data_IF_036903013702
#
_entry.id   IF_036903013702
#
_cell.length_a   1.000
_cell.length_b   1.000
_cell.length_c   1.000
_cell.angle_alpha   90.00
_cell.angle_beta   90.00
_cell.angle_gamma   90.00
#
_symmetry.space_group_name_H-M   'P 1'
#
loop_
_entity.id
_entity.type
_entity.pdbx_description
1 polymer ?
#
# COMPACT_ATOMS: atom_id res chain seq x y z
N UNK A 1 12.41 -17.77 8.48
CA UNK A 1 13.49 -18.05 7.35
C UNK A 1 12.09 -18.99 6.36
N UNK A 2 11.46 -18.13 5.57
CA UNK A 2 11.13 -19.35 4.70
C UNK A 2 11.59 -19.91 3.79
N UNK A 3 10.85 -21.24 3.42
CA UNK A 3 12.29 -22.22 2.70
C UNK A 3 11.92 -21.36 1.46
N UNK A 4 13.05 -21.88 0.64
CA UNK A 4 13.18 -21.06 -0.67
C UNK A 4 12.57 -22.45 -1.63
N UNK A 5 11.72 -22.01 -1.93
CA UNK A 5 10.60 -23.05 -3.20
C UNK A 5 11.67 -22.43 -4.49
N UNK A 6 11.91 -23.34 -5.29
CA UNK A 6 12.44 -23.48 -6.59
C UNK A 6 11.32 -23.36 -8.09
N UNK A 7 11.33 -22.16 -8.29
CA UNK A 7 10.31 -21.23 -9.62
C UNK A 7 10.55 -22.35 -11.14
N UNK A 8 9.49 -23.06 -11.17
CA UNK A 8 9.31 -23.82 -12.56
C UNK A 8 8.83 -23.21 -13.34
N UNK A 9 8.99 -23.05 -14.79
CA UNK A 9 8.00 -22.61 -15.60
C UNK A 9 7.31 -23.43 -16.31
N UNK A 10 7.32 -24.80 -15.96
CA UNK A 10 5.96 -25.74 -16.05
C UNK A 10 4.72 -25.95 -15.55
N UNK A 11 5.03 -25.18 -14.25
CA UNK A 11 3.93 -25.05 -13.56
C UNK A 11 2.49 -23.90 -13.78
N UNK A 12 1.79 -24.50 -13.80
CA UNK A 12 0.96 -23.27 -14.77
C UNK A 12 0.66 -22.03 -13.32
N UNK A 13 0.54 -20.97 -14.36
CA UNK A 13 0.68 -19.47 -13.85
C UNK A 13 -1.14 -18.87 -13.79
N UNK A 14 -1.10 -18.73 -11.91
CA UNK A 14 -2.60 -18.13 -12.00
C UNK A 14 -3.12 -16.92 -12.07
N UNK A 15 -4.44 -16.71 -12.69
CA UNK A 15 -4.75 -15.26 -12.93
C UNK A 15 -5.06 -14.70 -11.90
N UNK A 16 -4.90 -13.27 -11.12
CA UNK A 16 -4.98 -12.56 -10.83
C UNK A 16 -6.00 -12.62 -10.11
N UNK A 17 -5.60 -12.99 -7.93
CA UNK A 17 -6.95 -13.60 -7.11
C UNK A 17 -8.35 -12.07 -7.34
N UNK A 18 -9.10 -12.75 -7.26
CA UNK A 18 -10.72 -11.58 -7.19
C UNK A 18 -10.67 -11.43 -5.59
N UNK A 19 -10.89 -10.40 -5.32
CA UNK A 19 -11.32 -10.03 -4.08
C UNK A 19 -12.69 -9.79 -3.62
N UNK A 20 -13.43 -10.99 -2.86
CA UNK A 20 -14.88 -11.28 -3.02
C UNK A 20 -15.51 -10.85 -1.49
N UNK A 21 -14.57 -10.10 -0.98
CA UNK A 21 -15.46 -9.99 0.66
C UNK A 21 -13.83 -9.13 1.19
N UNK A 22 -14.29 -8.15 1.90
CA UNK A 22 -13.66 -7.24 2.10
C UNK A 22 -14.23 -6.64 3.78
N UNK A 23 -13.49 -6.50 4.72
CA UNK A 23 -13.83 -5.98 5.87
C UNK A 23 -12.96 -4.89 6.77
N UNK A 24 -13.08 -4.16 7.53
CA UNK A 24 -12.19 -3.52 8.31
C UNK A 24 -10.67 -4.18 8.46
N UNK A 25 -10.50 -5.30 8.55
CA UNK A 25 -9.10 -6.03 8.56
C UNK A 25 -9.11 -7.21 8.04
N UNK A 26 -9.71 -7.84 7.02
CA UNK A 26 -9.46 -8.84 6.19
C UNK A 26 -10.53 -8.95 4.87
N UNK A 27 -9.57 -9.47 3.88
CA UNK A 27 -10.13 -9.29 2.25
C UNK A 27 -10.17 -11.01 2.40
N UNK A 28 -11.42 -11.73 1.61
CA UNK A 28 -10.78 -12.51 1.44
C UNK A 28 -11.07 -13.01 -0.48
N UNK A 29 -9.80 -13.33 -0.88
CA UNK A 29 -9.77 -14.18 -1.90
C UNK A 29 -9.97 -15.01 -2.80
N UNK A 30 -10.45 -15.23 -3.75
CA UNK A 30 -10.98 -16.42 -4.62
C UNK A 30 -10.21 -16.44 -5.81
N UNK A 31 -9.54 -17.63 -6.11
CA UNK A 31 -8.66 -18.11 -6.56
C UNK A 31 -9.58 -18.46 -8.07
N UNK A 32 -9.28 -18.21 -9.47
CA UNK A 32 -9.37 -19.14 -10.55
C UNK A 32 -9.26 -20.28 -10.82
N UNK A 33 -9.41 -21.44 -10.37
CA UNK A 33 -8.78 -22.31 -10.58
C UNK A 33 -8.96 -23.20 -11.74
N UNK A 34 -9.97 -22.94 -12.67
CA UNK A 34 -10.55 -23.69 -13.26
C UNK A 34 -9.63 -23.80 -14.19
N UNK A 35 -8.36 -22.85 -14.88
CA UNK A 35 -7.75 -23.67 -15.99
C UNK A 35 -6.48 -24.73 -15.34
N UNK A 36 -6.43 -24.75 -13.98
CA UNK A 36 -5.65 -26.63 -13.93
C UNK A 36 -6.37 -27.39 -14.01
N UNK A 37 -6.77 -27.61 -15.24
CA UNK A 37 -7.44 -29.44 -15.63
C UNK A 37 -6.42 -30.81 -15.71
N UNK A 38 -6.00 -30.28 -13.98
CA UNK A 38 -5.57 -31.65 -14.03
C UNK A 38 -5.73 -32.71 -12.80
N UNK A 39 -6.38 -33.73 -12.51
CA UNK A 39 -6.94 -33.94 -11.17
C UNK A 39 -5.98 -34.64 -10.18
N UNK A 40 -4.82 -34.86 -10.53
CA UNK A 40 -3.98 -35.76 -10.64
C UNK A 40 -2.94 -34.97 -9.01
N UNK A 41 -2.46 -33.74 -9.79
CA UNK A 41 -1.93 -32.81 -9.33
C UNK A 41 -2.04 -32.26 -7.93
N UNK A 42 -1.87 -32.65 -6.52
CA UNK A 42 -1.75 -31.93 -5.50
C UNK A 42 -1.49 -30.48 -5.11
N UNK A 43 -2.02 -29.96 -5.72
CA UNK A 43 -1.26 -28.15 -5.75
C UNK A 43 -1.99 -27.69 -4.10
N UNK A 44 -0.69 -26.93 -3.60
CA UNK A 44 -1.56 -26.00 -2.67
C UNK A 44 -1.31 -24.38 -3.57
N UNK A 45 -1.62 -23.67 -2.64
CA UNK A 45 -1.62 -21.89 -3.13
C UNK A 45 -1.01 -21.37 -2.08
N UNK A 46 -0.27 -20.05 -2.44
CA UNK A 46 0.18 -19.20 -1.75
C UNK A 46 -0.44 -18.00 -2.16
N UNK A 47 -0.75 -17.01 -1.21
CA UNK A 47 -0.81 -15.65 -1.47
C UNK A 47 0.08 -14.74 -1.01
N UNK A 48 0.45 -13.81 -1.68
CA UNK A 48 1.21 -12.91 -1.03
C UNK A 48 0.37 -11.29 -1.26
N UNK A 49 0.67 -10.34 -0.49
CA UNK A 49 0.05 -9.34 -0.11
C UNK A 49 0.97 -8.17 0.23
N UNK A 50 0.88 -7.04 -0.15
CA UNK A 50 1.63 -5.83 0.01
C UNK A 50 0.39 -4.24 0.29
N UNK A 51 0.80 -3.70 1.52
CA UNK A 51 0.32 -2.16 0.92
C UNK A 51 0.86 -1.73 -0.02
N UNK A 52 -0.25 -0.75 -0.72
CA UNK A 52 0.33 -0.07 -2.12
C UNK A 52 1.64 0.81 -1.80
N UNK A 53 2.92 0.42 -2.29
CA UNK A 53 3.77 1.58 -1.77
C UNK A 53 4.10 2.22 -3.34
N UNK A 54 4.11 3.48 -3.50
CA UNK A 54 4.69 4.46 -4.50
C UNK A 54 5.97 3.67 -5.32
N UNK A 55 7.06 3.27 -4.24
CA UNK A 55 8.22 3.27 -4.88
C UNK A 55 8.55 1.73 -5.20
N UNK A 56 8.26 0.64 -4.17
CA UNK A 56 8.10 -0.81 -3.73
C UNK A 56 7.14 -0.87 -3.41
N UNK A 57 7.00 -2.67 -3.40
CA UNK A 57 6.01 -3.47 -3.04
C UNK A 57 6.92 -3.84 -1.40
N UNK A 58 6.58 -4.07 -0.26
CA UNK A 58 6.73 -5.67 0.39
C UNK A 58 5.70 -6.49 0.78
N UNK A 59 6.34 -7.57 0.40
CA UNK A 59 5.50 -8.68 0.26
C UNK A 59 5.67 -9.27 1.45
N UNK A 60 4.20 -10.04 1.73
CA UNK A 60 3.84 -10.67 3.42
C UNK A 60 3.24 -11.85 2.52
N UNK A 61 3.61 -13.26 2.43
CA UNK A 61 3.43 -14.14 2.29
C UNK A 61 2.17 -15.06 3.14
N UNK A 62 1.36 -15.61 2.58
CA UNK A 62 0.64 -16.56 3.35
C UNK A 62 0.96 -17.72 3.73
N UNK A 63 0.63 -18.89 4.43
CA UNK A 63 0.70 -19.59 4.69
C UNK A 63 0.10 -20.91 3.78
N UNK A 64 0.44 -22.11 3.41
CA UNK A 64 -0.31 -22.32 1.98
C UNK A 64 -1.12 -23.31 2.38
N UNK A 65 -2.36 -23.13 1.52
CA UNK A 65 -3.40 -23.45 1.50
C UNK A 65 -4.37 -23.99 0.39
N UNK A 66 -5.07 -24.90 0.45
CA UNK A 66 -5.79 -26.13 -0.53
C UNK A 66 -7.01 -25.46 -1.01
N UNK A 67 -7.82 -24.48 -0.36
CA UNK A 67 -9.30 -24.05 -0.98
C UNK A 67 -9.17 -22.93 -1.80
N UNK A 68 -9.88 -22.99 -2.84
CA UNK A 68 -10.24 -22.16 -3.59
C UNK A 68 -10.46 -20.21 -3.47
N UNK A 69 -10.88 -20.37 -1.52
CA UNK A 69 -10.94 -19.15 -1.31
C UNK A 69 -10.35 -18.57 0.19
N UNK A 70 -9.23 -17.88 0.19
CA UNK A 70 -8.67 -17.78 1.76
C UNK A 70 -8.57 -16.74 1.47
N UNK A 71 -9.10 -16.34 3.23
CA UNK A 71 -9.05 -14.71 4.28
C UNK A 71 -7.76 -14.15 4.93
N UNK A 72 -7.32 -13.19 3.85
CA UNK A 72 -5.71 -12.51 4.54
C UNK A 72 -6.30 -11.87 6.36
N UNK A 73 -5.82 -11.99 7.12
CA UNK A 73 -6.35 -11.35 8.12
C UNK A 73 -5.28 -10.56 8.58
N UNK A 74 -5.46 -9.31 9.65
CA UNK A 74 -4.87 -8.71 10.14
C UNK A 74 -4.09 -7.39 9.24
N UNK A 75 -5.30 -6.66 8.06
CA UNK A 75 -4.60 -5.90 7.35
C UNK A 75 -5.37 -4.80 8.53
N UNK A 76 -4.74 -3.51 7.88
CA UNK A 76 -5.02 -2.26 8.84
C UNK A 76 -5.88 -1.54 7.78
N UNK A 77 -6.74 -1.00 9.15
CA UNK A 77 -8.22 -0.23 8.10
C UNK A 77 -7.86 0.75 7.02
N UNK A 78 -8.64 1.18 6.50
CA UNK A 78 -8.83 2.14 5.39
C UNK A 78 -7.44 2.47 4.92
N UNK A 79 -6.64 0.91 4.36
CA UNK A 79 -5.81 0.71 3.48
C UNK A 79 -5.60 -0.06 2.03
N UNK A 80 -4.98 0.83 1.55
CA UNK A 80 -4.54 0.19 0.00
C UNK A 80 -4.02 -1.12 -0.16
N UNK A 81 -4.24 -1.83 -1.04
CA UNK A 81 -3.31 -3.50 -0.47
C UNK A 81 -3.68 -3.77 -1.92
N UNK A 82 -2.69 -4.49 -2.35
CA UNK A 82 -2.51 -5.27 -3.63
C UNK A 82 -2.16 -6.80 -3.56
N UNK A 83 -2.49 -7.84 -4.24
CA UNK A 83 -2.49 -9.26 -4.08
C UNK A 83 -1.92 -9.90 -5.17
N UNK A 84 -1.25 -11.23 -4.96
CA UNK A 84 -0.95 -11.94 -5.86
C UNK A 84 -0.48 -13.64 -5.57
N UNK A 85 -0.99 -14.35 -6.10
CA UNK A 85 -0.81 -15.65 -5.60
C UNK A 85 0.04 -16.85 -6.79
N UNK A 86 0.47 -17.76 -6.49
CA UNK A 86 1.40 -18.97 -6.50
C UNK A 86 0.97 -19.61 -6.63
N UNK A 87 1.16 -20.73 -7.57
CA UNK A 87 0.80 -22.27 -7.42
C UNK A 87 2.10 -23.24 -6.44
N UNK A 88 2.20 -23.77 -5.58
CA UNK A 88 3.41 -24.30 -5.13
C UNK A 88 3.24 -25.67 -5.06
N UNK A 89 3.93 -27.13 -5.49
CA UNK A 89 4.22 -27.83 -5.10
C UNK A 89 5.08 -28.30 -4.03
N UNK A 90 4.32 -28.83 -2.75
CA UNK A 90 5.12 -28.79 -1.32
C UNK A 90 5.63 -30.29 -1.72
N UNK A 91 5.61 -31.01 -2.37
CA UNK A 91 6.62 -32.34 -2.02
C UNK A 91 7.81 -32.46 -2.73
N UNK A 92 7.99 -31.59 -4.15
CA UNK A 92 8.86 -31.51 -4.59
C UNK A 92 9.60 -30.00 -4.62
N UNK A 93 8.75 -29.23 -3.35
CA UNK A 93 9.45 -27.82 -2.86
C UNK A 93 9.63 -26.75 -4.66
N UNK A 94 8.33 -27.21 -5.34
CA UNK A 94 8.82 -26.62 -6.74
C UNK A 94 7.72 -25.25 -6.42
N UNK A 95 7.63 -24.27 -7.38
CA UNK A 95 6.73 -23.00 -7.02
C UNK A 95 6.22 -22.65 -8.92
N UNK A 96 5.60 -22.08 -8.83
CA UNK A 96 5.04 -21.46 -10.19
C UNK A 96 5.25 -20.06 -10.04
N UNK A 97 5.20 -19.27 -10.99
CA UNK A 97 5.41 -17.72 -10.98
C UNK A 97 3.99 -17.07 -10.45
N UNK A 98 4.35 -15.96 -9.74
CA UNK A 98 3.39 -15.03 -9.33
C UNK A 98 2.11 -14.63 -10.28
N UNK A 99 1.12 -14.44 -9.67
CA UNK A 99 0.38 -13.88 -10.92
C UNK A 99 0.57 -12.60 -11.06
N UNK A 100 0.05 -11.77 -12.22
CA UNK A 100 0.07 -10.69 -12.18
C UNK A 100 -1.53 -9.96 -11.23
N UNK A 101 -1.06 -8.57 -10.26
CA UNK A 101 -1.45 -8.00 -9.31
C UNK A 101 -3.08 -8.12 -9.31
N UNK A 102 -3.85 -7.64 -8.38
CA UNK A 102 -4.78 -7.62 -8.35
C UNK A 102 -4.85 -6.01 -8.87
N UNK A 103 -6.35 -5.45 -8.87
CA UNK A 103 -6.47 -4.02 -8.80
C UNK A 103 -6.34 -3.38 -7.34
N UNK A 104 -6.59 -2.53 -7.57
CA UNK A 104 -6.39 -2.17 -5.98
C UNK A 104 -7.54 -2.49 -5.14
N UNK A 105 -7.26 -2.62 -3.51
CA UNK A 105 -8.41 -3.33 -2.74
C UNK A 105 -7.96 -2.63 -1.93
N UNK A 106 -9.37 -1.89 -1.07
CA UNK A 106 -9.00 -0.51 0.12
C UNK A 106 -9.68 -1.34 1.28
N UNK A 107 -9.62 -1.73 2.46
CA UNK A 107 -10.01 -2.18 3.53
C UNK A 107 -11.11 -1.00 3.88
N UNK A 108 -12.20 -1.42 4.40
CA UNK A 108 -13.11 -0.25 5.33
C UNK A 108 -12.38 0.24 6.29
N UNK A 109 -12.88 1.69 6.64
CA UNK A 109 -12.90 1.58 8.17
C UNK A 109 -14.13 0.70 8.72
N UNK A 110 -14.10 0.73 9.91
CA UNK A 110 -14.93 -0.13 10.97
C UNK A 110 -16.19 0.35 11.17
N UNK A 111 -16.03 2.33 10.96
CA UNK A 111 -17.50 3.02 10.77
C UNK A 111 -18.30 2.73 9.62
N UNK A 112 -17.39 2.44 8.43
CA UNK A 112 -17.66 2.23 6.88
C UNK A 112 -18.55 0.80 6.63
N UNK A 113 -18.06 0.46 7.05
CA UNK A 113 -18.79 -1.25 7.19
C UNK A 113 -19.80 -1.70 8.28
N UNK A 114 -19.56 -0.43 9.33
CA UNK A 114 -21.13 -0.41 10.29
C UNK A 114 -22.10 0.57 9.07
N UNK A 115 -21.69 1.42 8.81
CA UNK A 115 -22.72 2.06 7.80
C UNK A 115 -23.30 1.22 7.07
N UNK A 116 -22.48 0.54 6.16
CA UNK A 116 -23.34 -0.59 4.56
C UNK A 116 -23.87 -1.84 5.34
N UNK A 117 -23.72 -2.34 6.82
CA UNK A 117 -24.23 -3.30 7.46
C UNK A 117 -25.66 -2.60 8.10
N UNK A 118 -25.23 -1.45 8.41
CA UNK A 118 -26.49 -0.95 9.03
C UNK A 118 -27.75 -0.58 8.02
N UNK A 119 -27.44 0.03 6.52
CA UNK A 119 -27.99 0.84 5.03
C UNK A 119 -28.60 -1.21 4.80
N UNK A 120 -28.07 -1.91 4.79
CA UNK A 120 -28.96 -3.48 4.52
C UNK A 120 -29.84 -3.84 5.39
N UNK A 121 -29.52 -3.88 6.74
CA UNK A 121 -30.18 -4.00 7.71
C UNK A 121 -31.41 -3.24 7.93
N UNK A 122 -31.41 -1.79 7.44
CA UNK A 122 -32.46 -1.09 7.68
C UNK A 122 -33.29 -1.45 6.23
N UNK A 123 -32.68 -1.50 4.83
CA UNK A 123 -33.42 -1.80 3.69
C UNK A 123 -34.40 -3.33 3.81
N UNK A 124 -33.25 -4.11 4.68
CA UNK A 124 -34.23 -5.65 4.80
C UNK A 124 -35.56 -5.24 5.74
N UNK A 125 -34.87 -4.17 7.08
CA UNK A 125 -36.39 -4.19 8.14
C UNK A 125 -37.57 -3.23 7.63
N UNK A 126 -37.15 -1.77 6.77
CA UNK A 126 -38.31 -1.69 6.04
C UNK A 126 -38.94 -2.45 5.19
N UNK A 127 -38.55 -3.48 4.15
CA UNK A 127 -39.32 -4.52 3.75
C UNK A 127 -40.08 -5.52 4.46
N UNK A 128 -39.72 -5.53 5.58
CA UNK A 128 -40.40 -6.82 6.12
C UNK A 128 -41.66 -5.74 7.17
N UNK A 129 -41.59 -4.37 7.31
CA UNK A 129 -42.99 -3.63 7.89
C UNK A 129 -44.00 -3.02 6.75
N UNK A 130 -42.77 -3.50 5.59
CA UNK A 130 -44.29 -2.66 4.57
C UNK A 130 -44.66 -4.20 3.97
N UNK A 131 -44.25 -5.18 4.34
CA UNK A 131 -45.30 -6.74 4.39
C UNK A 131 -45.89 -6.88 5.19
N UNK A 132 -45.43 -6.89 6.50
CA UNK A 132 -46.77 -6.32 7.64
C UNK A 132 -47.63 -5.06 7.55
N UNK A 133 -47.68 -4.33 7.14
CA UNK A 133 -48.83 -3.23 6.65
C UNK A 133 -49.85 -3.71 5.79
N UNK A 134 -49.40 -4.44 4.56
CA UNK A 134 -50.32 -5.09 3.78
C UNK A 134 -50.94 -6.41 4.41
N UNK A 135 -50.31 -6.94 4.99
CA UNK A 135 -50.67 -7.91 6.07
C UNK A 135 -52.40 -7.07 6.84
N UNK A 136 -51.77 -6.36 7.47
CA UNK A 136 -52.84 -5.72 8.44
C UNK A 136 -54.37 -4.91 7.49
N UNK A 137 -53.98 -4.38 6.58
CA UNK A 137 -54.75 -3.71 5.54
C UNK A 137 -55.56 -4.97 5.27
N UNK A 138 -55.55 -5.85 4.88
CA UNK A 138 -56.14 -7.45 4.66
C UNK A 138 -56.98 -7.59 5.71
N UNK A 139 -56.25 -8.22 6.87
CA UNK A 139 -57.17 -8.29 8.59
C UNK A 139 -58.31 -7.26 8.35
N UNK A 140 -58.07 -5.60 8.30
CA UNK A 140 -58.65 -4.97 8.87
C UNK A 140 -60.10 -4.82 7.99
N UNK A 141 -59.85 -5.63 6.86
CA UNK A 141 -61.16 -5.56 5.45
C UNK A 141 -61.69 -6.66 6.07
N UNK A 142 -61.52 -7.68 6.28
CA UNK A 142 -62.02 -8.81 7.02
C UNK A 142 -62.91 -8.61 8.06
N UNK A 143 -62.41 -7.98 8.76
CA UNK A 143 -62.97 -7.30 9.77
C UNK A 143 -64.52 -6.78 10.00
N UNK A 144 -64.23 -5.23 8.98
CA UNK A 144 -65.46 -4.73 8.72
C UNK A 144 -66.58 -5.55 8.11
N UNK A 145 -65.73 -6.58 7.42
CA UNK A 145 -67.32 -7.75 6.80
C UNK A 145 -67.88 -8.14 7.31
N UNK A 146 -67.57 -8.19 9.07
CA UNK A 146 -68.23 -9.07 10.20
C UNK A 146 -69.09 -8.35 10.91
N UNK A 147 -68.68 -7.42 11.01
CA UNK A 147 -69.53 -5.84 11.61
C UNK A 147 -70.70 -5.59 11.35
N UNK A 148 -71.28 -5.68 9.89
CA UNK A 148 -72.55 -5.07 9.12
C UNK A 148 -73.96 -5.73 9.90
N UNK A 149 -74.29 -6.94 10.73
CA UNK A 149 -74.76 -8.02 10.48
C UNK A 149 -75.79 -7.41 11.91
N UNK A 150 -75.77 -6.72 12.67
CA UNK A 150 -76.69 -6.25 13.79
C UNK A 150 -77.46 -5.62 13.96
N UNK A 151 -78.71 -4.90 14.24
CA UNK A 151 -79.68 -4.32 15.19
C UNK A 151 -80.48 -3.38 14.10
N UNK A 152 -82.15 -4.19 14.81
CA UNK A 152 -83.19 -3.56 14.58
C UNK A 152 -84.73 -4.22 15.42
N UNK A 153 -85.40 -3.85 16.65
CA UNK A 153 -86.81 -3.51 16.93
C UNK A 153 -86.59 -3.21 18.69
N UNK A 154 -87.09 -2.28 18.91
CA UNK A 154 -89.05 -2.23 18.51
C UNK A 154 -89.24 -0.59 19.66
N UNK A 155 -90.96 -0.47 19.19
CA UNK A 155 -91.12 0.76 19.76
C UNK A 155 -93.06 0.56 20.38
N UNK A 156 -93.19 1.46 21.09
CA UNK A 156 -94.48 2.12 21.10
C UNK A 156 -95.62 1.00 22.17
N UNK A 157 -96.78 2.02 22.69
CA UNK A 157 -97.33 3.08 22.78
C UNK A 157 -98.05 3.20 24.22
N UNK A 158 -99.09 4.87 24.19
CA UNK A 158 -100.22 5.64 24.26
C UNK A 158 -101.25 4.91 25.30
N UNK A 159 -101.99 5.50 26.16
CA UNK A 159 -103.63 6.33 25.56
C UNK A 159 -104.52 6.56 26.53
N UNK A 160 -104.88 8.06 26.69
CA UNK A 160 -106.54 8.21 26.65
C UNK A 160 -107.09 8.00 27.85
N UNK A 161 -108.32 8.46 27.60
CA UNK A 161 -109.53 9.19 27.74
C UNK A 161 -110.29 9.85 29.13
N UNK A 162 -110.80 10.88 29.29
CA UNK A 162 -112.74 11.27 29.01
C UNK A 162 -113.99 10.80 29.75
N UNK A 163 -115.16 11.12 30.48
CA UNK A 163 -115.45 12.30 30.64
C UNK A 163 -116.64 12.06 31.67
N UNK A 164 -117.14 12.92 32.13
CA UNK A 164 -118.53 13.15 32.66
C UNK A 164 -119.30 14.51 32.64
N UNK A 165 -120.46 15.01 32.74
CA UNK A 165 -120.59 16.41 32.25
C UNK A 165 -121.94 16.75 33.22
N UNK A 166 -121.75 18.09 33.87
CA UNK A 166 -123.09 18.48 34.56
C UNK A 166 -123.73 18.89 36.29
N UNK A 167 -123.12 18.01 36.87
CA UNK A 167 -122.59 17.90 38.56
C UNK A 167 -121.18 18.49 38.46
N UNK A 168 -120.48 17.04 37.63
CA UNK A 168 -119.41 17.34 37.64
C UNK A 168 -119.43 18.81 37.09
N UNK A 169 -120.07 19.65 37.02
CA UNK A 169 -119.64 21.04 36.24
C UNK A 169 -119.29 21.92 37.38
N UNK A 170 -120.01 22.30 38.19
CA UNK A 170 -119.78 23.06 39.43
C UNK A 170 -118.28 22.44 40.73
N UNK A 171 -118.68 21.23 40.69
CA UNK A 171 -117.59 20.42 41.30
C UNK A 171 -116.26 20.61 39.94
N UNK A 172 -116.65 20.29 38.70
CA UNK A 172 -115.66 20.96 37.94
C UNK A 172 -114.84 22.35 38.29
N UNK A 173 -116.11 23.36 38.25
CA UNK A 173 -114.99 24.40 38.90
C UNK A 173 -114.62 25.09 39.59
N UNK A 174 -115.04 24.65 40.82
CA UNK A 174 -114.00 25.19 41.86
C UNK A 174 -112.88 23.64 41.70
N UNK A 175 -112.84 22.65 41.30
CA UNK A 175 -111.73 21.73 40.70
C UNK A 175 -111.02 21.91 39.32
N UNK A 176 -111.92 23.12 38.46
CA UNK A 176 -110.93 23.76 37.38
C UNK A 176 -110.55 24.73 38.42
N UNK A 177 -111.02 25.65 39.35
CA UNK A 177 -110.04 26.66 39.51
C UNK A 177 -108.90 26.24 40.86
N UNK A 178 -109.13 25.32 41.42
CA UNK A 178 -107.91 24.10 42.01
C UNK A 178 -107.21 23.77 40.91
N UNK A 179 -107.57 23.59 40.33
CA UNK A 179 -106.79 22.53 38.63
C UNK A 179 -105.67 23.88 38.12
N UNK A 180 -106.47 25.10 37.58
CA UNK A 180 -105.84 26.54 37.53
C UNK A 180 -105.07 26.94 38.36
N UNK A 181 -105.32 27.12 39.93
CA UNK A 181 -104.03 27.17 40.62
C UNK A 181 -103.13 26.69 40.83
N UNK A 182 -103.25 25.20 40.63
CA UNK A 182 -102.04 23.87 40.75
C UNK A 182 -101.58 23.83 39.50
N UNK A 183 -102.14 23.91 37.88
CA UNK A 183 -101.49 24.57 36.76
C UNK A 183 -100.34 25.80 36.98
N UNK A 184 -101.11 26.69 37.89
CA UNK A 184 -100.17 28.21 38.03
C UNK A 184 -99.34 27.84 38.52
N UNK A 185 -98.92 27.18 39.94
CA UNK A 185 -97.92 27.03 40.89
C UNK A 185 -97.03 25.69 40.16
N UNK A 186 -97.51 25.16 39.13
CA UNK A 186 -96.95 23.82 38.69
C UNK A 186 -95.60 24.63 37.34
N UNK A 187 -96.86 25.49 36.42
CA UNK A 187 -96.05 26.21 35.51
C UNK A 187 -95.34 27.06 35.90
N UNK A 188 -95.44 27.92 37.81
CA UNK A 188 -94.00 28.50 38.02
C UNK A 188 -93.46 27.63 38.62
N UNK A 189 -93.54 26.16 38.83
CA UNK A 189 -92.31 25.53 39.68
C UNK A 189 -91.33 25.32 37.92
N UNK A 190 -92.51 24.73 37.52
CA UNK A 190 -91.28 24.72 35.68
C UNK A 190 -90.67 25.66 34.69
N UNK A 191 -91.13 26.50 35.17
CA UNK A 191 -90.09 28.15 34.95
C UNK A 191 -88.71 28.13 35.63
N UNK A 192 -89.52 27.94 36.93
CA UNK A 192 -88.35 27.66 38.09
C UNK A 192 -87.15 26.96 37.82
N UNK A 193 -87.81 25.56 37.66
CA UNK A 193 -86.78 24.64 37.06
C UNK A 193 -86.53 25.00 35.76
N UNK A 194 -86.85 25.61 34.65
CA UNK A 194 -86.43 25.60 33.69
C UNK A 194 -85.05 26.67 34.15
N UNK A 195 -85.80 28.17 34.51
CA UNK A 195 -84.37 28.63 34.98
C UNK A 195 -83.17 28.25 35.64
N UNK A 196 -83.65 26.95 36.89
CA UNK A 196 -82.33 26.31 37.30
C UNK A 196 -81.75 25.70 36.31
N UNK A 197 -82.05 24.78 35.35
CA UNK A 197 -81.68 24.15 34.27
C UNK A 197 -80.51 24.96 33.24
N UNK A 198 -81.25 26.21 33.18
CA UNK A 198 -80.29 27.34 32.49
C UNK A 198 -78.92 27.56 33.23
N UNK A 199 -79.30 27.77 34.38
CA UNK A 199 -78.17 28.24 34.92
C UNK A 199 -76.91 26.77 35.33
N UNK A 200 -77.62 25.64 35.55
CA UNK A 200 -76.66 24.79 35.53
C UNK A 200 -75.82 24.27 33.87
N UNK A 201 -77.09 24.32 32.74
CA UNK A 201 -76.25 24.47 31.53
C UNK A 201 -74.79 25.19 31.31
N UNK A 202 -75.38 26.77 31.86
CA UNK A 202 -74.15 28.00 31.72
C UNK A 202 -73.34 27.12 32.57
N UNK A 203 -73.43 26.80 33.49
CA UNK A 203 -71.94 26.54 34.27
C UNK A 203 -71.28 24.72 34.12
N UNK A 204 -72.20 23.94 33.31
CA UNK A 204 -71.73 22.89 32.55
C UNK A 204 -70.42 23.41 31.66
N UNK A 205 -71.02 24.84 31.17
CA UNK A 205 -70.42 24.72 29.73
C UNK A 205 -69.16 25.61 30.01
N UNK A 206 -69.17 26.33 31.39
CA UNK A 206 -68.29 27.33 31.90
C UNK A 206 -66.82 26.13 32.64
N UNK A 207 -67.35 25.10 32.90
CA UNK A 207 -66.66 24.12 33.85
C UNK A 207 -65.83 23.31 32.36
N UNK A 208 -66.78 23.28 31.36
CA UNK A 208 -65.96 21.78 29.81
C UNK A 208 -65.11 23.28 29.27
N UNK A 209 -64.67 24.41 29.47
CA UNK A 209 -64.46 25.32 28.91
C UNK A 209 -63.08 25.51 29.58
N UNK A 210 -62.76 25.29 31.22
CA UNK A 210 -62.16 25.27 31.84
C UNK A 210 -61.06 24.27 32.44
N UNK A 211 -62.00 23.50 31.13
CA UNK A 211 -61.21 22.20 30.99
C UNK A 211 -60.53 21.55 29.79
N UNK A 212 -61.13 22.59 28.67
CA UNK A 212 -60.34 22.08 27.87
C UNK A 212 -59.23 23.45 28.11
N UNK A 213 -59.24 24.59 28.64
CA UNK A 213 -57.74 25.27 28.85
C UNK A 213 -57.28 24.84 29.71
N UNK A 214 -58.00 24.07 30.42
CA UNK A 214 -56.38 23.58 31.47
C UNK A 214 -55.68 22.22 30.60
N UNK A 215 -56.29 21.66 29.62
CA UNK A 215 -55.97 20.67 29.06
C UNK A 215 -55.03 21.18 27.83
N UNK A 216 -55.08 22.23 27.28
CA UNK A 216 -54.44 23.40 26.24
C UNK A 216 -52.91 23.36 27.16
N UNK A 217 -52.96 23.95 28.14
CA UNK A 217 -52.00 24.59 29.29
C UNK A 217 -50.75 23.02 29.23
N UNK A 218 -51.66 22.30 29.74
CA UNK A 218 -51.07 21.18 30.13
C UNK A 218 -49.99 20.71 28.63
N UNK A 219 -50.38 20.52 28.13
CA UNK A 219 -49.75 19.74 26.51
C UNK A 219 -48.97 21.14 26.57
N UNK A 220 -49.19 22.33 26.46
CA UNK A 220 -47.96 23.31 25.95
C UNK A 220 -46.65 23.19 27.10
N UNK A 221 -47.07 22.60 28.44
CA UNK A 221 -45.79 22.35 29.44
C UNK A 221 -44.96 21.16 29.36
N UNK A 222 -45.87 20.25 28.87
CA UNK A 222 -44.71 19.21 28.03
C UNK A 222 -44.25 19.62 27.10
N UNK A 223 -44.60 20.32 26.05
CA UNK A 223 -43.89 20.75 24.62
C UNK A 223 -42.61 21.60 25.23
N UNK A 224 -42.96 22.34 26.35
CA UNK A 224 -42.05 22.96 26.87
C UNK A 224 -40.71 22.22 27.30
N UNK A 225 -40.97 21.41 28.51
CA UNK A 225 -40.05 20.78 29.11
C UNK A 225 -39.53 19.61 27.65
N UNK A 226 -39.90 19.35 26.62
CA UNK A 226 -39.31 18.54 25.68
C UNK A 226 -38.28 19.44 24.78
N UNK A 227 -38.86 20.60 24.48
CA UNK A 227 -37.62 21.47 23.68
C UNK A 227 -37.01 22.40 24.68
N UNK A 228 -36.70 21.96 25.81
CA UNK A 228 -35.78 22.40 27.45
C UNK A 228 -34.69 21.21 27.50
N UNK A 229 -35.21 19.90 27.32
CA UNK A 229 -34.02 18.95 27.09
C UNK A 229 -33.46 18.47 25.75
N UNK A 230 -34.50 18.86 25.00
CA UNK A 230 -33.44 18.75 23.44
C UNK A 230 -32.30 20.01 23.51
N UNK A 231 -32.38 21.30 24.03
CA UNK A 231 -31.79 22.17 23.94
C UNK A 231 -30.56 22.12 24.94
N UNK A 232 -30.71 21.37 26.03
CA UNK A 232 -29.98 20.71 26.95
C UNK A 232 -28.33 19.80 25.78
N UNK A 233 -29.58 18.99 25.22
CA UNK A 233 -28.59 17.52 24.66
C UNK A 233 -27.89 18.29 23.39
N UNK A 234 -28.80 19.29 22.68
CA UNK A 234 -27.62 19.84 21.38
C UNK A 234 -26.27 20.61 22.09
N UNK A 235 -26.54 21.61 23.30
CA UNK A 235 -25.87 22.06 24.32
C UNK A 235 -24.46 21.23 24.57
N UNK A 236 -24.87 20.39 24.99
CA UNK A 236 -23.78 19.05 25.57
C UNK A 236 -23.01 18.45 24.01
N UNK A 237 -23.66 18.43 23.06
CA UNK A 237 -23.08 17.79 21.60
C UNK A 237 -22.56 18.93 21.08
N UNK A 238 -23.00 19.98 21.35
CA UNK A 238 -22.32 21.01 20.88
C UNK A 238 -21.16 21.28 21.28
N UNK A 239 -20.98 21.14 22.93
CA UNK A 239 -19.64 21.15 24.19
C UNK A 239 -18.84 20.08 23.66
N UNK A 240 -19.28 18.76 23.34
CA UNK A 240 -18.39 18.12 23.24
C UNK A 240 -17.85 18.01 21.44
N UNK A 241 -18.64 18.85 20.56
CA UNK A 241 -17.55 19.11 19.23
C UNK A 241 -16.99 20.13 19.28
N UNK A 242 -16.87 20.98 20.18
CA UNK A 242 -15.78 22.06 20.49
C UNK A 242 -14.39 21.68 21.31
N UNK A 243 -14.77 20.90 21.97
CA UNK A 243 -13.46 19.96 22.92
C UNK A 243 -12.96 19.20 21.70
N UNK A 244 -13.96 18.44 20.77
CA UNK A 244 -12.93 17.68 19.49
C UNK A 244 -12.00 18.21 18.63
N UNK A 245 -13.19 19.70 18.50
CA UNK A 245 -11.98 20.72 17.25
C UNK A 245 -11.05 21.05 18.05
N UNK A 246 -11.36 21.41 18.94
CA UNK A 246 -9.56 22.36 19.61
C UNK A 246 -8.61 21.25 20.07
N UNK A 247 -8.67 19.71 20.49
CA UNK A 247 -7.88 18.58 20.30
C UNK A 247 -7.72 18.28 19.13
N UNK A 248 -8.17 18.55 17.87
CA UNK A 248 -7.93 18.12 16.27
C UNK A 248 -7.18 19.27 15.75
N UNK A 249 -7.16 20.46 16.39
CA UNK A 249 -6.42 22.11 15.73
C UNK A 249 -4.89 22.04 17.00
N UNK A 250 -4.79 21.54 17.89
CA UNK A 250 -3.39 21.33 18.62
C UNK A 250 -3.14 19.59 17.98
N UNK A 251 -3.67 18.77 17.37
CA UNK A 251 -2.99 18.14 16.74
C UNK A 251 -2.33 18.26 15.38
N UNK A 252 -3.29 19.46 14.42
CA UNK A 252 -2.50 20.20 13.28
C UNK A 252 -1.40 20.95 13.80
N UNK A 253 -1.26 21.31 14.77
CA UNK A 253 -0.09 22.40 15.24
C UNK A 253 0.83 21.58 15.10
N UNK A 254 0.63 20.56 15.86
CA UNK A 254 1.92 19.42 16.55
C UNK A 254 2.20 18.73 15.62
N UNK A 255 1.71 18.23 14.60
CA UNK A 255 1.66 17.61 12.92
C UNK A 255 2.53 19.11 12.37
N UNK A 256 2.74 20.12 12.35
CA UNK A 256 2.87 21.48 11.65
C UNK A 256 4.43 21.51 12.06
N UNK A 257 4.41 21.63 13.62
CA UNK A 257 5.86 21.81 13.79
C UNK A 257 6.72 20.56 13.53
N UNK A 258 6.67 19.20 14.04
CA UNK A 258 6.83 18.66 12.97
C UNK A 258 7.54 18.32 11.48
N UNK A 259 6.64 19.05 10.76
CA UNK A 259 6.81 18.92 9.22
C UNK A 259 8.06 20.21 9.20
N UNK A 260 8.01 21.18 9.85
CA UNK A 260 8.71 22.49 10.06
C UNK A 260 10.09 21.48 10.34
N UNK A 261 10.35 20.94 11.48
CA UNK A 261 11.62 20.39 11.70
C UNK A 261 12.79 19.27 10.86
N UNK A 262 11.48 18.48 10.15
CA UNK A 262 11.80 17.62 8.73
C UNK A 262 12.32 18.49 7.94
N UNK A 263 11.57 19.59 7.74
CA UNK A 263 11.95 20.24 6.18
C UNK A 263 13.70 20.95 6.63
N UNK A 264 13.41 21.59 7.93
CA UNK A 264 14.91 22.09 8.52
C UNK A 264 16.17 21.10 8.14
N UNK A 265 15.68 19.76 8.69
CA UNK A 265 16.90 18.59 8.61
C UNK A 265 16.93 17.88 7.45
N UNK A 266 15.75 18.34 6.50
CA UNK A 266 16.11 17.68 4.79
C UNK A 266 16.96 18.86 4.59
N UNK A 267 16.62 19.99 4.43
CA UNK A 267 18.00 21.00 4.06
C UNK A 267 19.03 20.89 4.36
N UNK A 268 19.42 20.81 5.41
CA UNK A 268 20.79 20.48 6.25
C UNK A 268 21.56 19.34 5.43
N UNK A 269 20.55 18.18 5.46
CA UNK A 269 21.07 17.27 4.99
C UNK A 269 21.31 17.51 3.09
N UNK A 270 20.42 17.79 2.75
CA UNK A 270 20.91 18.52 1.36
C UNK A 270 22.52 19.84 0.76
N UNK A 271 22.38 20.47 1.86
CA UNK A 271 23.74 21.43 2.03
C UNK A 271 25.19 19.85 2.67
N UNK A 272 24.86 19.31 3.59
CA UNK A 272 26.06 18.44 3.91
C UNK A 272 25.94 17.65 2.23
N UNK A 273 25.17 16.87 1.58
CA UNK A 273 25.14 15.98 0.24
C UNK A 273 26.29 17.11 -0.84
N UNK A 274 25.72 18.05 -0.94
CA UNK A 274 26.18 18.98 -1.78
C UNK A 274 28.01 19.49 -1.37
N UNK A 275 27.94 19.72 -0.22
CA UNK A 275 29.73 19.62 0.38
C UNK A 275 30.14 18.51 -0.27
N UNK A 276 30.00 17.30 0.20
CA UNK A 276 30.85 16.35 -0.33
C UNK A 276 30.78 15.83 -1.60
N UNK A 277 29.57 15.95 -2.80
CA UNK A 277 29.69 16.42 -3.91
C UNK A 277 31.01 16.92 -4.03
N UNK A 278 31.22 18.22 -4.05
CA UNK A 278 32.07 18.89 -4.19
C UNK A 278 33.35 18.81 -3.53
N UNK A 279 33.30 18.04 -2.70
CA UNK A 279 35.03 17.48 -2.05
C UNK A 279 35.09 16.35 -2.97
N UNK A 280 34.29 15.28 -3.49
CA UNK A 280 34.51 14.26 -3.96
C UNK A 280 34.99 14.65 -5.77
N UNK A 281 34.07 15.32 -6.38
CA UNK A 281 34.88 16.48 -7.50
C UNK A 281 36.21 16.47 -7.01
N UNK A 282 36.36 17.35 -6.38
CA UNK A 282 38.10 17.72 -5.86
C UNK A 282 39.14 16.86 -5.82
N UNK A 283 38.56 15.57 -5.21
CA UNK A 283 39.72 14.24 -5.36
C UNK A 283 39.64 13.56 -6.44
N UNK A 284 38.25 13.60 -7.30
CA UNK A 284 38.62 12.45 -8.82
C UNK A 284 39.56 13.83 -9.63
N UNK A 285 39.62 15.51 -9.55
CA UNK A 285 40.13 15.83 -10.22
C UNK A 285 41.79 15.60 -9.52
N UNK A 286 42.00 15.92 -8.54
CA UNK A 286 43.59 15.57 -8.56
C UNK A 286 44.08 14.01 -8.23
N UNK A 287 43.20 12.89 -8.41
CA UNK A 287 43.23 11.46 -8.75
C UNK A 287 44.07 11.32 -10.18
N UNK A 288 42.84 12.63 -11.27
CA UNK A 288 43.37 11.97 -12.72
C UNK A 288 44.63 13.06 -12.74
N UNK A 289 44.52 14.26 -12.04
CA UNK A 289 46.11 14.56 -12.35
C UNK A 289 46.99 14.44 -11.47
N UNK A 290 47.28 13.33 -10.61
CA UNK A 290 48.21 12.73 -10.69
C UNK A 290 48.43 11.20 -11.41
N UNK A 291 46.88 10.98 -11.87
CA UNK A 291 47.43 9.70 -12.84
C UNK A 291 48.05 10.29 -14.34
N UNK A 292 47.77 11.23 -14.63
CA UNK A 292 48.11 11.92 -15.86
C UNK A 292 49.79 12.59 -16.00
N UNK A 293 50.67 12.74 -14.21
CA UNK A 293 51.82 13.28 -14.05
C UNK A 293 52.41 11.78 -13.61
N UNK A 294 51.73 11.09 -13.26
CA UNK A 294 52.47 9.75 -13.24
C UNK A 294 52.76 9.06 -14.77
N UNK A 295 51.81 9.34 -16.00
CA UNK A 295 51.97 8.48 -16.73
C UNK A 295 52.74 9.29 -17.89
N UNK A 296 52.91 10.73 -17.93
CA UNK A 296 53.34 11.64 -18.43
C UNK A 296 55.38 11.22 -18.04
N UNK A 297 55.82 11.05 -16.58
CA UNK A 297 56.69 10.45 -15.95
C UNK A 297 57.16 9.53 -16.93
N UNK A 298 55.78 8.40 -16.90
CA UNK A 298 56.52 6.76 -16.84
C UNK A 298 57.15 6.95 -18.82
N UNK A 299 56.58 7.63 -19.58
CA UNK A 299 56.51 7.52 -20.42
C UNK A 299 58.12 8.77 -21.61
N UNK A 300 58.30 9.49 -20.23
CA UNK A 300 59.72 10.19 -20.13
C UNK A 300 60.76 9.12 -20.09
N UNK A 301 60.80 8.54 -18.88
CA UNK A 301 61.51 7.48 -18.43
C UNK A 301 61.91 6.46 -19.49
N UNK A 302 60.47 6.30 -20.43
CA UNK A 302 60.79 5.28 -21.49
C UNK A 302 61.40 5.56 -22.62
N UNK A 303 61.56 6.96 -23.12
CA UNK A 303 62.15 7.50 -23.99
C UNK A 303 63.43 7.45 -23.75
N UNK A 304 63.84 7.91 -21.87
CA UNK A 304 65.00 7.96 -21.79
C UNK A 304 66.06 6.92 -21.68
N UNK A 305 65.40 5.48 -21.62
CA UNK A 305 66.31 4.28 -21.74
C UNK A 305 65.66 3.71 -23.17
N UNK A 306 64.87 4.03 -24.47
CA UNK A 306 65.20 4.10 -25.94
C UNK A 306 66.38 4.74 -25.90
N UNK A 307 66.66 5.81 -25.87
CA UNK A 307 68.08 6.60 -26.20
C UNK A 307 69.02 5.83 -25.88
N UNK A 308 68.87 5.31 -24.31
CA UNK A 308 70.27 4.73 -23.63
C UNK A 308 70.65 3.18 -24.67
N UNK A 309 69.97 2.30 -24.67
CA UNK A 309 69.30 1.51 -25.84
C UNK A 309 70.06 1.37 -26.81
N UNK A 310 69.48 2.78 -28.00
CA UNK A 310 70.55 3.28 -28.94
C UNK A 310 71.78 3.56 -28.70
N UNK A 311 71.63 4.69 -27.72
CA UNK A 311 73.63 4.10 -27.97
C UNK A 311 74.13 3.44 -27.45
N UNK A 312 74.00 2.49 -26.41
CA UNK A 312 74.88 1.43 -26.27
C UNK A 312 74.63 0.26 -27.51
N UNK A 313 73.30 0.00 -28.50
CA UNK A 313 73.26 -0.39 -29.85
C UNK A 313 74.47 -0.27 -30.60
N UNK A 314 74.59 1.23 -30.79
CA UNK A 314 75.40 2.21 -32.05
C UNK A 314 77.58 1.76 -31.31
N UNK A 315 77.23 1.68 -30.07
CA UNK A 315 78.96 1.38 -29.08
C UNK A 315 78.59 0.05 -29.60
N UNK A 316 78.02 -1.23 -29.28
CA UNK A 316 78.24 -2.29 -29.86
C UNK A 316 78.40 -3.01 -31.28
N UNK A 317 77.86 -2.25 -32.29
CA UNK A 317 78.47 -1.96 -33.92
C UNK A 317 79.47 -1.60 -34.03
N UNK A 318 79.90 -0.02 -33.51
CA UNK A 318 81.17 0.06 -33.57
C UNK A 318 82.65 -1.03 -32.92
N UNK A 319 81.78 -1.73 -31.96
CA UNK A 319 83.03 -2.88 -31.36
C UNK A 319 82.92 -3.69 -32.61
N UNK A 320 81.77 -3.87 -32.98
CA UNK A 320 81.60 -5.40 -33.81
C UNK A 320 82.57 -5.14 -35.23
N UNK A 321 82.61 -3.86 -35.48
CA UNK A 321 82.80 -3.23 -36.53
C UNK A 321 84.93 -3.52 -36.59
N UNK A 322 85.26 -3.10 -35.65
CA UNK A 322 86.47 -2.77 -34.62
C UNK A 322 87.03 -4.58 -34.63
N UNK A 323 86.19 -5.17 -33.81
CA UNK A 323 86.52 -6.34 -33.71
C UNK A 323 86.97 -7.51 -35.22
N UNK A 324 85.72 -7.43 -35.95
CA UNK A 324 85.89 -7.54 -37.53
C UNK A 324 87.18 -7.19 -38.20
N UNK A 325 87.69 -5.80 -38.49
CA UNK A 325 88.42 -5.39 -38.95
C UNK A 325 89.91 -6.29 -37.99
N UNK A 326 89.92 -6.00 -36.98
CA UNK A 326 91.12 -6.73 -36.12
C UNK A 326 91.27 -8.32 -36.70
N UNK A 327 89.92 -9.21 -36.63
CA UNK A 327 90.08 -10.57 -37.16
C UNK A 327 90.65 -10.53 -38.90
N UNK A 328 90.94 -9.87 -39.62
CA UNK A 328 91.23 -9.85 -40.99
C UNK A 328 92.43 -9.21 -40.98
N UNK A 329 93.06 -8.56 -39.76
CA UNK A 329 94.36 -7.74 -39.79
C UNK A 329 95.31 -9.25 -39.04
N UNK A 330 94.60 -10.02 -38.02
CA UNK A 330 95.21 -11.31 -37.64
C UNK A 330 95.30 -11.84 -38.50
N UNK A 331 94.29 -12.24 -39.44
CA UNK A 331 94.57 -13.27 -40.65
C UNK A 331 95.50 -12.69 -41.69
N UNK A 332 95.75 -11.60 -42.05
CA UNK A 332 96.76 -11.42 -43.00
C UNK A 332 97.91 -11.54 -42.04
N UNK A 333 98.60 -10.85 -41.51
CA UNK A 333 99.50 -11.26 -40.52
C UNK A 333 99.70 -12.25 -40.17
N UNK A 334 98.46 -13.66 -40.24
CA UNK A 334 99.19 -15.25 -39.95
C UNK A 334 99.52 -15.12 -41.37
N UNK A 335 99.53 -15.09 -42.36
CA UNK A 335 99.51 -15.17 -43.81
C UNK A 335 100.54 -15.19 -44.44
N UNK A 336 100.98 -13.52 -43.78
CA UNK A 336 102.20 -13.46 -43.99
C UNK A 336 103.43 -13.79 -43.04
N UNK A 337 103.12 -14.27 -41.88
CA UNK A 337 104.27 -14.72 -41.25
C UNK A 337 104.06 -16.15 -42.06
N UNK A 338 103.27 -17.00 -42.26
CA UNK A 338 103.63 -18.18 -43.20
C UNK A 338 104.37 -18.26 -44.11
N UNK A 339 104.19 -17.41 -44.93
CA UNK A 339 105.10 -16.97 -46.39
C UNK A 339 106.42 -16.68 -45.80
N UNK A 340 106.61 -15.53 -44.79
CA UNK A 340 107.94 -15.23 -44.37
C UNK A 340 108.59 -16.58 -43.77
N UNK A 341 107.39 -17.46 -43.05
CA UNK A 341 107.97 -18.95 -42.80
C UNK A 341 108.56 -19.78 -43.71
N UNK A 342 107.94 -19.78 -44.81
CA UNK A 342 107.71 -20.42 -46.36
C UNK A 342 109.68 -20.23 -47.05
N UNK A 343 109.70 -18.63 -47.03
CA UNK A 343 111.09 -18.11 -47.55
C UNK A 343 112.20 -18.44 -46.62
N UNK A 344 112.14 -18.30 -45.22
CA UNK A 344 113.07 -18.83 -44.46
C UNK A 344 113.37 -20.51 -44.81
N UNK A 345 112.16 -20.84 -44.94
CA UNK A 345 112.78 -21.96 -45.05
C UNK A 345 113.37 -22.86 -46.78
N UNK A 346 112.67 -22.10 -47.88
CA UNK A 346 113.09 -22.32 -49.00
C UNK A 346 115.18 -21.31 -48.73
N UNK A 347 114.98 -20.19 -48.43
CA UNK A 347 116.40 -19.94 -48.08
C UNK A 347 117.73 -21.01 -47.36
N UNK A 348 117.17 -21.46 -46.09
CA UNK A 348 117.89 -22.94 -45.68
C UNK A 348 117.86 -23.70 -46.31
N UNK A 349 116.91 -24.01 -46.95
CA UNK A 349 117.00 -24.93 -47.89
C UNK A 349 118.51 -25.54 -49.42
N UNK A 350 118.72 -24.05 -49.55
CA UNK A 350 119.74 -23.72 -50.41
C UNK A 350 120.74 -23.06 -49.69
N UNK A 351 120.95 -22.55 -48.36
CA UNK A 351 122.51 -22.04 -47.89
C UNK A 351 122.73 -23.24 -46.79
N UNK A 352 122.04 -23.93 -46.24
CA UNK A 352 122.21 -25.23 -45.65
C UNK A 352 123.34 -26.02 -46.28
N UNK A 353 122.83 -26.76 -47.70
CA UNK A 353 123.90 -27.62 -48.52
C UNK A 353 125.47 -26.56 -48.77
N UNK A 354 124.96 -25.45 -48.77
CA UNK A 354 126.29 -24.77 -49.28
C UNK A 354 127.27 -24.80 -48.14
N UNK A 355 126.74 -24.41 -46.92
CA UNK A 355 127.19 -24.21 -45.28
C UNK A 355 127.81 -25.77 -45.21
N UNK A 356 127.26 -27.03 -45.65
CA UNK A 356 127.66 -28.33 -45.12
C UNK A 356 128.93 -28.08 -46.23
N UNK A 357 128.65 -28.01 -47.65
CA UNK A 357 129.78 -28.27 -48.32
C UNK A 357 131.01 -27.83 -47.55
N UNK A 358 130.79 -25.92 -47.57
CA UNK A 358 131.94 -25.22 -46.71
C UNK A 358 132.49 -25.92 -46.00
N UNK A 359 131.93 -26.32 -44.77
CA UNK A 359 132.05 -27.13 -43.75
C UNK A 359 133.42 -28.40 -44.08
N UNK A 360 132.91 -29.14 -45.36
CA UNK A 360 133.36 -30.40 -45.87
C UNK A 360 134.79 -29.54 -46.03
N UNK A 361 134.65 -28.56 -47.05
CA UNK A 361 135.77 -28.41 -47.37
C UNK A 361 136.86 -27.19 -46.92
N UNK A 362 136.33 -27.34 -45.82
CA UNK A 362 136.92 -26.63 -44.40
C UNK A 362 138.01 -27.99 -43.53
N UNK A 363 136.98 -28.66 -43.44
CA UNK A 363 137.64 -30.33 -42.66
C UNK A 363 138.89 -30.40 -43.69
N UNK A 364 138.51 -30.80 -45.00
CA UNK A 364 139.56 -31.25 -45.89
C UNK A 364 140.78 -30.35 -46.02
N UNK A 365 140.72 -28.91 -46.14
CA UNK A 365 141.54 -28.13 -45.86
C UNK A 365 142.66 -28.31 -45.00
N UNK A 366 141.54 -28.45 -43.33
CA UNK A 366 142.51 -28.63 -42.08
C UNK A 366 143.14 -30.19 -42.05
N UNK A 367 142.91 -30.82 -42.37
CA UNK A 367 143.34 -32.19 -42.47
C UNK A 367 144.26 -32.02 -43.68
N UNK A 368 143.92 -31.43 -45.06
CA UNK A 368 145.25 -31.03 -45.73
C UNK A 368 146.52 -30.48 -45.12
N UNK A 369 146.35 -29.59 -44.65
CA UNK A 369 147.25 -28.32 -43.64
C UNK A 369 148.35 -29.51 -42.67
N UNK A 370 147.26 -30.24 -41.71
CA UNK A 370 147.81 -30.98 -40.67
C UNK A 370 148.69 -32.17 -41.41
N UNK A 371 148.87 -31.98 -42.65
CA UNK A 371 149.36 -33.29 -43.49
C UNK A 371 150.85 -32.74 -44.24
N UNK A 372 151.05 -31.02 -44.09
CA UNK A 372 151.69 -30.52 -44.36
C UNK A 372 153.05 -29.73 -43.43
N UNK A 373 152.27 -30.02 -41.59
CA UNK A 373 153.37 -30.22 -41.01
C UNK A 373 153.70 -31.33 -40.20
#
# INVERSE_FOLDING_TARGET
MAAAFTTLPEIPVLPAPEAVAKTARSVTLKLATDALHEPEKKYKYQLAHSEHGYVYYSWTESELFTSRMWPIKGLQPNTTYVFKARVVKEETRECGEWSVLTPYVRTFTEEEDAKRAGTVYEHALRLEREQKTVLQSQISKLTSMLEDQKHVAEAKPTVRIHEDMMSSRRIMDTTIHKLQSDLSMQAAALQAIKAQRAADEQMIHELLNEQETLRAQQSQQQDQVKYELEMQVLREQLAKNEAALRKHQEQVSSSHEQIASYEASLEKKRAEIREKEEEVEKLMADCNRMMQEQADQAAVKQLEIEDALMEAKTSLEQQLDINTYLREEVTRLREENHHLKNQIQEMDAEVVPKLVRLEDENEQLRAALARKS
#
